data_IF_180553367961
#
_entry.id   IF_180553367961
#
_cell.length_a   1.000
_cell.length_b   1.000
_cell.length_c   1.000
_cell.angle_alpha   90.00
_cell.angle_beta   90.00
_cell.angle_gamma   90.00
#
_symmetry.space_group_name_H-M   'P 1'
#
loop_
_entity.id
_entity.type
_entity.pdbx_description
1 polymer ?
#
# COMPACT_ATOMS: atom_id res chain seq x y z
N UNK A 1 -0.99 -6.17 21.69
CA UNK A 1 -1.93 -6.76 20.56
C UNK A 1 -2.14 -4.99 19.51
N UNK A 2 -1.89 -3.82 20.30
CA UNK A 2 -2.10 -2.54 19.54
C UNK A 2 -1.18 -2.28 18.40
N UNK A 3 -0.35 -2.99 18.48
CA UNK A 3 1.11 -2.56 17.30
C UNK A 3 0.57 -2.36 15.95
N UNK A 4 -0.03 -4.05 15.64
CA UNK A 4 -0.45 -4.74 14.46
C UNK A 4 -1.36 -3.27 14.01
N UNK A 5 -2.29 -2.85 14.97
CA UNK A 5 -3.70 -2.05 14.15
C UNK A 5 -2.78 -0.74 13.29
N UNK A 6 -1.73 0.03 14.50
CA UNK A 6 -1.11 0.89 13.86
C UNK A 6 -0.57 0.92 12.60
N UNK A 7 0.33 -0.28 12.81
CA UNK A 7 0.94 -0.28 11.30
C UNK A 7 0.39 -0.78 10.22
N UNK A 8 -1.10 -1.44 10.16
CA UNK A 8 -2.12 -2.09 8.90
C UNK A 8 -2.24 -0.63 8.82
N UNK A 9 -2.68 0.61 9.71
CA UNK A 9 -3.44 2.17 9.19
C UNK A 9 -2.08 2.45 8.77
N UNK A 10 -1.16 2.68 9.14
CA UNK A 10 0.21 3.41 8.68
C UNK A 10 0.48 3.06 6.91
N UNK A 11 0.86 1.51 7.00
CA UNK A 11 0.67 0.91 5.44
C UNK A 11 -0.82 1.55 4.43
N UNK A 12 -1.88 0.86 5.25
CA UNK A 12 -2.78 1.83 4.38
C UNK A 12 -2.88 3.43 3.84
N UNK A 13 -2.44 4.02 5.01
CA UNK A 13 -2.20 5.53 4.28
C UNK A 13 -0.97 5.84 3.20
N UNK A 14 0.41 5.17 3.74
CA UNK A 14 1.31 5.09 2.40
C UNK A 14 0.78 4.74 1.24
N UNK A 15 -0.17 3.57 1.16
CA UNK A 15 -0.37 2.96 -0.56
C UNK A 15 -1.69 3.94 -0.79
N UNK A 16 -2.16 4.73 0.07
CA UNK A 16 -3.39 5.73 -0.53
C UNK A 16 -2.52 6.63 -1.11
N UNK A 17 -1.38 7.33 -0.26
CA UNK A 17 -0.51 8.47 -1.15
C UNK A 17 0.00 8.01 -2.41
N UNK A 18 0.28 6.76 -2.23
CA UNK A 18 1.31 6.23 -3.35
C UNK A 18 0.52 6.34 -4.67
N UNK A 19 -1.16 5.81 -4.40
CA UNK A 19 -1.95 5.66 -5.80
C UNK A 19 -2.25 7.24 -5.73
N UNK A 20 -2.64 8.04 -4.86
CA UNK A 20 -2.99 9.64 -5.58
C UNK A 20 -1.49 10.31 -6.11
N UNK A 21 -0.23 9.97 -6.30
CA UNK A 21 0.91 10.32 -6.27
C UNK A 21 0.81 9.70 -8.13
N UNK A 22 0.86 8.08 -8.18
CA UNK A 22 0.52 7.87 -9.21
C UNK A 22 -0.78 8.32 -10.24
N UNK A 23 -1.70 8.53 -10.06
CA UNK A 23 -2.81 9.07 -10.91
C UNK A 23 -2.53 9.97 -10.84
N UNK A 24 -1.93 11.38 -10.14
CA UNK A 24 -1.57 12.50 -10.56
C UNK A 24 -0.38 12.25 -11.73
N UNK A 25 0.77 12.00 -11.35
CA UNK A 25 1.52 11.53 -12.81
C UNK A 25 1.72 10.91 -13.65
N UNK A 26 0.15 9.92 -13.94
CA UNK A 26 -0.24 9.10 -14.88
C UNK A 26 -0.84 10.18 -15.90
N UNK A 27 -1.45 11.67 -15.50
CA UNK A 27 -2.25 12.19 -15.87
C UNK A 27 -1.06 13.29 -17.20
N UNK A 28 0.25 13.07 -16.30
CA UNK A 28 0.93 13.89 -17.23
C UNK A 28 1.81 13.55 -17.91
N UNK A 29 2.07 13.94 -19.19
CA UNK A 29 2.14 13.16 -20.69
C UNK A 29 3.63 13.14 -20.88
N UNK A 30 4.78 13.45 -19.82
CA UNK A 30 5.79 13.47 -19.27
C UNK A 30 6.31 12.48 -19.00
N UNK A 31 5.78 11.30 -18.13
CA UNK A 31 5.60 10.31 -17.13
C UNK A 31 6.92 9.74 -17.63
N UNK A 32 8.24 9.72 -16.70
CA UNK A 32 9.04 8.46 -16.81
C UNK A 32 8.42 7.39 -16.32
N UNK A 33 8.38 6.17 -17.59
CA UNK A 33 8.03 4.97 -17.44
C UNK A 33 8.93 4.61 -16.64
N UNK A 34 10.11 4.35 -16.25
CA UNK A 34 10.61 3.48 -15.03
C UNK A 34 10.30 4.03 -13.80
N UNK A 35 10.41 5.25 -13.49
CA UNK A 35 10.05 5.84 -12.58
C UNK A 35 7.92 5.00 -12.42
N UNK A 36 7.20 5.10 -13.17
CA UNK A 36 6.29 4.93 -12.69
C UNK A 36 5.92 3.60 -12.89
N UNK A 37 6.51 2.27 -13.21
CA UNK A 37 7.12 0.89 -12.91
C UNK A 37 7.69 0.56 -11.39
N UNK A 38 8.15 1.94 -10.99
CA UNK A 38 9.01 1.60 -9.88
C UNK A 38 7.59 1.83 -8.60
N UNK A 39 6.70 2.73 -8.78
CA UNK A 39 5.82 3.36 -8.08
C UNK A 39 4.50 2.08 -8.19
N UNK A 40 4.29 1.65 -9.06
CA UNK A 40 3.41 0.59 -8.78
C UNK A 40 3.86 -0.83 -8.47
N UNK A 41 4.80 -1.24 -8.76
CA UNK A 41 5.73 -2.07 -7.92
C UNK A 41 5.39 -2.21 -6.21
N UNK A 42 6.13 -0.63 -5.94
CA UNK A 42 5.98 0.17 -4.43
C UNK A 42 4.61 -0.22 -3.97
N UNK A 43 3.56 0.61 -4.81
CA UNK A 43 2.21 -0.25 -4.43
C UNK A 43 1.59 -1.57 -4.50
N UNK A 44 2.35 -2.15 -5.35
CA UNK A 44 1.75 -3.58 -4.93
C UNK A 44 2.54 -4.66 -3.85
N UNK A 45 3.77 -3.81 -3.43
CA UNK A 45 4.42 -4.64 -2.24
C UNK A 45 3.67 -3.78 -1.16
N UNK A 46 2.81 -2.68 -0.89
CA UNK A 46 2.30 -2.25 0.50
C UNK A 46 0.73 -2.98 0.48
N UNK A 47 0.08 -3.28 -0.90
CA UNK A 47 -0.84 -4.10 -1.21
C UNK A 47 -0.82 -5.50 -0.22
N UNK A 48 0.16 -5.97 -0.48
CA UNK A 48 0.66 -7.64 -0.17
C UNK A 48 0.83 -7.57 1.17
N UNK A 49 1.97 -6.58 1.89
CA UNK A 49 2.11 -6.42 3.64
C UNK A 49 0.82 -6.34 3.80
N UNK A 50 -0.12 -5.20 3.33
CA UNK A 50 -1.66 -5.54 4.19
C UNK A 50 -2.49 -6.22 4.54
N UNK A 51 -2.82 -7.37 3.22
CA UNK A 51 -3.23 -8.53 3.14
C UNK A 51 -2.85 -9.50 4.20
N UNK A 52 -0.95 -9.50 4.17
CA UNK A 52 -0.13 -10.56 5.22
C UNK A 52 -0.76 -9.86 6.08
N UNK A 53 -0.68 -8.80 6.69
CA UNK A 53 -1.14 -8.34 8.38
C UNK A 53 -2.30 -8.85 8.82
N UNK A 54 -3.53 -8.26 7.44
CA UNK A 54 -4.44 -8.46 7.48
C UNK A 54 -4.74 -9.79 8.45
N UNK A 55 -4.52 -11.21 7.17
CA UNK A 55 -4.54 -12.29 7.35
C UNK A 55 -3.94 -13.15 8.78
N UNK A 56 -3.11 -12.41 9.35
CA UNK A 56 -1.64 -12.40 10.79
C UNK A 56 -3.37 -11.96 11.77
N UNK A 57 -4.36 -10.94 11.42
CA UNK A 57 -5.30 -10.55 12.67
C UNK A 57 -5.99 -10.85 12.31
N UNK A 58 -6.39 -11.94 11.44
CA UNK A 58 -8.19 -12.61 11.79
C UNK A 58 -7.69 -14.04 12.15
N UNK A 59 -6.38 -14.54 12.90
CA UNK A 59 -7.04 -15.94 13.71
C UNK A 59 -7.16 -15.81 15.40
N UNK A 60 -7.98 -14.14 15.54
CA UNK A 60 -7.98 -13.79 16.88
C UNK A 60 -9.74 -13.41 16.51
N UNK A 61 -10.01 -13.67 15.31
CA UNK A 61 -11.57 -12.80 15.12
C UNK A 61 -12.48 -14.00 15.31
N UNK A 62 -12.46 -15.61 15.58
CA UNK A 62 -13.04 -16.36 15.66
C UNK A 62 -12.57 -17.04 16.70
N UNK A 63 -12.89 -16.91 17.94
CA UNK A 63 -11.80 -17.47 19.16
C UNK A 63 -13.24 -17.07 20.46
#
# INVERSE_FOLDING_TARGET
MFKNIERLRQLRIEHRDLDDIISRLSMDFKVDEVQMKRLKKRKLLLKDQIARLESQQIPDLNA
#
